data_IF_203913052351
#
_entry.id   IF_203913052351
#
_cell.length_a   1.000
_cell.length_b   1.000
_cell.length_c   1.000
_cell.angle_alpha   90.00
_cell.angle_beta   90.00
_cell.angle_gamma   90.00
#
_symmetry.space_group_name_H-M   'P 1'
#
loop_
_entity.id
_entity.type
_entity.pdbx_description
1 polymer ?
#
# COMPACT_ATOMS: atom_id res chain seq x y z
N UNK A 1 -26.14 9.11 -10.51
CA UNK A 1 -25.21 8.61 -11.21
C UNK A 1 -24.03 9.12 -11.72
N UNK A 2 -23.94 10.39 -11.67
CA UNK A 2 -22.41 10.78 -11.33
C UNK A 2 -21.09 10.75 -10.54
N UNK A 3 -21.93 10.43 -9.03
CA UNK A 3 -21.50 10.91 -8.35
C UNK A 3 -20.63 9.46 -8.06
N UNK A 4 -21.20 8.25 -8.14
CA UNK A 4 -20.80 6.58 -7.77
C UNK A 4 -19.64 6.73 -8.57
N UNK A 5 -19.77 7.41 -9.80
CA UNK A 5 -18.71 6.81 -10.92
C UNK A 5 -17.83 7.68 -10.58
N UNK A 6 -17.63 8.89 -10.31
CA UNK A 6 -16.52 9.93 -10.03
C UNK A 6 -15.56 9.27 -8.62
N UNK A 7 -16.32 8.81 -7.19
CA UNK A 7 -16.23 7.65 -6.49
C UNK A 7 -15.08 6.87 -7.10
N UNK A 8 -15.47 5.97 -7.80
CA UNK A 8 -14.96 5.21 -8.64
C UNK A 8 -13.76 4.95 -9.25
N UNK A 9 -13.83 6.52 -10.04
CA UNK A 9 -12.97 6.59 -10.44
C UNK A 9 -11.52 7.38 -9.50
N UNK A 10 -11.70 7.78 -8.29
CA UNK A 10 -10.95 8.18 -7.37
C UNK A 10 -10.05 7.03 -6.70
N UNK A 11 -10.87 6.20 -6.41
CA UNK A 11 -10.70 4.81 -5.81
C UNK A 11 -9.61 3.98 -6.66
N UNK A 12 -9.73 3.61 -7.89
CA UNK A 12 -9.20 2.94 -8.53
C UNK A 12 -7.76 3.92 -9.14
N UNK A 13 -7.83 5.57 -9.04
CA UNK A 13 -6.37 6.41 -9.12
C UNK A 13 -5.82 5.77 -8.05
N UNK A 14 -6.00 6.06 -6.21
CA UNK A 14 -5.65 5.82 -5.56
C UNK A 14 -4.94 4.56 -5.36
N UNK A 15 -5.67 3.77 -5.77
CA UNK A 15 -5.09 1.65 -5.58
C UNK A 15 -3.63 2.27 -6.57
N UNK A 16 -4.25 2.95 -7.67
CA UNK A 16 -2.79 2.74 -8.71
C UNK A 16 -1.89 3.58 -8.28
N UNK A 17 -2.10 4.72 -7.35
CA UNK A 17 -1.34 4.93 -7.25
C UNK A 17 -0.15 4.63 -5.88
N UNK A 18 -0.71 3.80 -4.81
CA UNK A 18 -0.45 3.07 -3.93
C UNK A 18 0.27 1.96 -4.22
N UNK A 19 -0.02 1.07 -5.36
CA UNK A 19 0.46 0.05 -6.02
C UNK A 19 1.57 0.26 -6.37
N UNK A 20 0.88 1.25 -7.68
CA UNK A 20 2.04 1.42 -8.89
C UNK A 20 3.26 1.71 -8.08
N UNK A 21 3.26 2.61 -6.87
CA UNK A 21 4.09 3.57 -6.00
C UNK A 21 5.08 2.19 -5.16
N UNK A 22 4.55 1.36 -4.62
CA UNK A 22 5.28 0.47 -3.82
C UNK A 22 6.15 -0.55 -4.88
N UNK A 23 5.91 -0.41 -5.75
CA UNK A 23 6.21 -1.41 -7.30
C UNK A 23 7.30 -0.22 -7.43
N UNK A 24 7.13 0.47 -8.06
CA UNK A 24 7.80 1.94 -8.50
C UNK A 24 9.51 1.39 -7.55
N UNK A 25 9.36 1.47 -5.70
CA UNK A 25 10.05 1.86 -5.19
C UNK A 25 10.98 0.32 -4.95
N UNK A 26 10.56 -0.84 -4.81
CA UNK A 26 10.80 -2.22 -5.06
C UNK A 26 11.54 -2.52 -5.77
N UNK A 27 10.65 -2.34 -7.42
CA UNK A 27 10.99 -2.98 -8.57
C UNK A 27 12.39 -2.36 -9.26
N UNK A 28 11.95 -1.04 -8.91
CA UNK A 28 12.74 0.16 -10.19
C UNK A 28 13.70 1.02 -9.37
N UNK A 29 13.71 1.85 -8.46
CA UNK A 29 13.78 2.80 -7.62
C UNK A 29 15.13 1.99 -6.52
N UNK A 30 15.04 1.38 -6.08
CA UNK A 30 15.92 0.78 -5.12
C UNK A 30 17.06 -0.08 -5.77
N UNK A 31 17.06 -1.02 -6.52
CA UNK A 31 17.68 -1.13 -7.62
C UNK A 31 18.79 -0.52 -8.52
N UNK A 32 18.20 0.24 -8.77
CA UNK A 32 18.49 1.82 -9.44
C UNK A 32 19.23 2.58 -8.99
N UNK A 33 19.11 3.03 -7.97
CA UNK A 33 20.15 3.94 -6.24
C UNK A 33 21.20 2.43 -6.02
N UNK A 34 21.31 0.93 -5.49
CA UNK A 34 21.89 0.28 -5.63
C UNK A 34 23.18 0.21 -6.41
N UNK A 35 22.81 0.61 -7.80
CA UNK A 35 23.75 0.36 -8.83
C UNK A 35 24.26 1.56 -9.61
N UNK A 36 23.67 3.00 -9.20
CA UNK A 36 24.36 4.26 -9.31
C UNK A 36 25.57 4.29 -8.70
N UNK A 37 25.70 4.32 -7.56
CA UNK A 37 26.38 4.53 -6.51
C UNK A 37 27.08 3.32 -5.43
N UNK A 38 28.56 3.26 -5.51
CA UNK A 38 28.77 2.50 -4.41
C UNK A 38 28.89 3.41 -2.62
N UNK A 39 28.65 4.78 -2.34
CA UNK A 39 28.60 5.45 -1.67
C UNK A 39 27.42 5.37 -0.72
N UNK A 40 27.37 4.53 0.27
CA UNK A 40 26.64 4.72 1.25
C UNK A 40 25.86 5.91 1.66
N UNK A 41 26.66 6.34 2.08
CA UNK A 41 26.05 7.76 2.52
C UNK A 41 25.09 8.42 1.51
N UNK A 42 25.37 8.58 0.11
CA UNK A 42 24.26 8.92 -0.85
C UNK A 42 23.10 8.16 -1.20
N UNK A 43 23.72 6.73 -1.15
CA UNK A 43 22.40 6.16 -1.07
C UNK A 43 21.38 6.13 -0.29
N UNK A 44 21.87 6.50 1.37
CA UNK A 44 21.31 6.88 2.40
C UNK A 44 19.96 8.40 1.93
N UNK A 45 21.24 9.00 1.90
CA UNK A 45 20.52 10.24 1.16
C UNK A 45 19.33 10.35 0.47
N UNK A 46 19.56 9.65 -0.98
CA UNK A 46 18.66 9.32 -2.17
C UNK A 46 17.33 9.06 -1.83
N UNK A 47 17.47 8.07 -0.65
CA UNK A 47 16.17 6.69 -0.32
C UNK A 47 15.96 8.00 0.83
N UNK A 48 16.28 8.14 1.44
CA UNK A 48 15.63 8.69 2.57
C UNK A 48 14.78 10.23 1.66
N UNK A 49 15.34 11.04 0.70
CA UNK A 49 14.35 11.76 0.39
C UNK A 49 12.83 11.47 -0.62
N UNK A 50 13.54 10.28 -1.44
CA UNK A 50 11.83 9.49 -2.37
C UNK A 50 10.93 8.97 -0.62
N UNK A 51 11.99 8.13 0.34
CA UNK A 51 10.81 7.63 1.15
C UNK A 51 9.68 8.71 1.40
N UNK A 52 10.21 10.17 2.07
CA UNK A 52 9.86 11.14 2.84
C UNK A 52 8.47 11.89 1.83
N UNK A 53 8.70 11.74 0.41
CA UNK A 53 8.01 12.26 -0.33
C UNK A 53 6.94 11.22 -0.73
N UNK A 54 7.30 9.44 -0.76
CA UNK A 54 6.48 8.72 -1.33
C UNK A 54 5.38 8.35 0.11
N UNK A 55 5.85 8.34 1.42
CA UNK A 55 5.07 7.74 2.00
C UNK A 55 4.00 8.67 2.48
N UNK A 56 4.19 10.41 2.27
CA UNK A 56 3.19 11.66 2.33
C UNK A 56 1.89 11.24 1.10
N UNK A 57 2.47 10.51 0.06
CA UNK A 57 1.47 10.44 -1.21
C UNK A 57 1.30 8.87 -0.68
N UNK A 58 1.29 7.83 -0.29
CA UNK A 58 1.24 6.95 -0.07
C UNK A 58 -0.18 6.79 1.37
N UNK A 59 -0.34 7.55 2.29
CA UNK A 59 -0.93 7.85 3.41
C UNK A 59 -2.22 8.55 2.94
N UNK A 60 -1.88 9.72 2.03
CA UNK A 60 -3.01 10.36 1.57
C UNK A 60 -3.80 9.25 0.33
N UNK A 61 -3.14 8.88 -0.29
CA UNK A 61 -3.73 8.10 -1.49
C UNK A 61 -4.66 6.76 -0.64
N UNK A 62 -3.69 6.03 0.31
CA UNK A 62 -4.41 4.96 0.94
C UNK A 62 -5.47 5.25 2.19
N UNK A 63 -5.83 6.92 2.94
CA UNK A 63 -6.75 7.04 3.02
C UNK A 63 -7.88 7.54 2.49
N UNK A 64 -7.98 8.03 1.27
CA UNK A 64 -8.89 8.16 0.16
C UNK A 64 -9.19 6.60 -0.26
N UNK A 65 -8.52 5.97 -0.50
CA UNK A 65 -9.04 4.47 -0.86
C UNK A 65 -9.34 3.89 0.48
N UNK A 66 -9.78 4.19 1.66
CA UNK A 66 -10.25 3.75 2.62
C UNK A 66 -11.55 4.02 2.33
N UNK A 67 -11.84 5.94 2.34
CA UNK A 67 -12.82 5.93 2.44
C UNK A 67 -13.63 6.10 1.10
N UNK A 68 -13.10 6.04 0.05
CA UNK A 68 -13.71 5.63 -1.37
C UNK A 68 -14.44 4.20 -1.03
N UNK A 69 -13.62 3.11 -0.99
CA UNK A 69 -13.64 1.67 -0.78
C UNK A 69 -14.95 1.65 0.01
N UNK A 70 -15.03 1.78 1.10
CA UNK A 70 -16.63 1.89 2.36
C UNK A 70 -17.26 2.74 1.39
N UNK A 71 -17.44 3.55 1.17
CA UNK A 71 -18.45 4.41 0.61
C UNK A 71 -19.41 3.08 -0.67
N UNK A 72 -18.18 2.46 -1.72
CA UNK A 72 -18.47 1.55 -2.55
C UNK A 72 -19.36 0.72 -2.35
N UNK A 73 -19.21 0.03 -0.45
CA UNK A 73 -19.42 -1.13 -0.51
C UNK A 73 -20.61 -1.24 0.24
N UNK A 74 -21.14 0.32 0.58
CA UNK A 74 -22.18 0.05 1.67
C UNK A 74 -23.91 0.18 0.42
N UNK A 75 -23.93 0.76 -0.66
CA UNK A 75 -25.20 0.41 -1.56
C UNK A 75 -24.90 -1.05 -1.81
N UNK A 76 -23.99 -1.67 -1.67
CA UNK A 76 -23.93 -3.06 -2.84
C UNK A 76 -24.22 -4.10 -1.03
N UNK A 77 -23.54 -3.68 -0.25
CA UNK A 77 -24.56 -5.09 1.04
C UNK A 77 -25.44 -4.51 1.34
N UNK A 78 -26.31 -3.23 0.67
CA UNK A 78 -27.81 -3.00 1.00
C UNK A 78 -28.50 -3.75 -0.23
N UNK A 79 -28.11 -3.99 -1.23
CA UNK A 79 -28.78 -5.17 -2.34
C UNK A 79 -28.69 -6.00 -2.28
N UNK A 80 -27.64 -6.71 -1.49
CA UNK A 80 -27.35 -8.11 -1.47
C UNK A 80 -28.41 -9.04 -0.20
N UNK A 81 -28.21 -7.90 1.01
CA UNK A 81 -29.32 -8.42 1.64
C UNK A 81 -31.51 -8.39 1.05
N UNK A 82 -31.67 -7.69 -0.02
CA UNK A 82 -32.77 -8.42 -0.04
C UNK A 82 -32.83 -8.97 -1.19
N UNK A 83 -31.82 -9.44 -2.19
CA UNK A 83 -31.71 -10.47 -3.06
C UNK A 83 -32.42 -12.05 -3.06
N UNK A 84 -32.99 -12.22 -1.42
CA UNK A 84 -33.08 -14.02 -1.06
C UNK A 84 -32.30 -14.96 -1.73
N UNK A 85 -30.95 -14.85 -2.45
CA UNK A 85 -30.19 -15.81 -3.42
C UNK A 85 -29.48 -16.32 -1.64
N UNK A 86 -29.37 -17.18 -0.77
CA UNK A 86 -28.56 -17.64 0.06
C UNK A 86 -26.96 -18.01 -0.04
N UNK A 87 -26.83 -18.74 -1.24
CA UNK A 87 -25.59 -19.00 -1.44
C UNK A 87 -24.70 -17.59 -2.18
N UNK A 88 -25.40 -16.76 -3.11
CA UNK A 88 -24.47 -15.85 -3.80
C UNK A 88 -24.22 -14.78 -2.45
N UNK A 89 -25.21 -15.11 -1.71
CA UNK A 89 -24.58 -13.93 -0.51
C UNK A 89 -24.24 -14.43 0.20
N UNK A 90 -23.94 -16.01 0.52
CA UNK A 90 -22.60 -16.46 1.46
C UNK A 90 -21.36 -16.12 0.79
N UNK A 91 -21.30 -16.46 -0.49
CA UNK A 91 -20.12 -16.89 -1.68
C UNK A 91 -19.48 -14.72 -1.47
N UNK A 92 -20.53 -13.90 -1.38
CA UNK A 92 -20.05 -12.66 -1.69
C UNK A 92 -19.35 -12.11 -0.32
N UNK A 93 -20.23 -12.51 1.05
CA UNK A 93 -19.42 -12.41 2.44
C UNK A 93 -18.00 -12.73 3.04
N UNK A 94 -17.73 -14.05 2.45
CA UNK A 94 -16.61 -15.01 2.06
C UNK A 94 -15.49 -13.85 1.84
N UNK A 95 -15.89 -13.77 0.26
CA UNK A 95 -15.22 -12.55 -0.32
C UNK A 95 -14.46 -11.34 0.43
N UNK A 96 -15.95 -10.70 1.04
CA UNK A 96 -15.68 -9.61 1.69
C UNK A 96 -14.72 -9.55 3.18
N UNK A 97 -15.34 -10.81 3.65
CA UNK A 97 -14.10 -11.10 4.27
C UNK A 97 -12.82 -11.11 4.46
N UNK A 98 -11.96 -11.85 3.22
CA UNK A 98 -10.50 -11.99 2.99
C UNK A 98 -10.41 -10.74 2.45
N UNK A 99 -11.20 -9.75 1.53
CA UNK A 99 -10.60 -8.40 1.14
C UNK A 99 -10.40 -7.68 2.27
N UNK A 100 -10.98 -7.32 3.72
CA UNK A 100 -11.13 -6.77 4.57
C UNK A 100 -10.03 -7.42 5.47
N UNK A 101 -10.00 -8.16 5.49
CA UNK A 101 -8.27 -8.73 6.21
C UNK A 101 -7.01 -8.51 5.64
N UNK A 102 -7.12 -8.56 4.20
CA UNK A 102 -6.33 -8.15 3.48
C UNK A 102 -5.69 -6.62 3.57
N UNK A 103 -7.14 -5.65 3.57
CA UNK A 103 -6.78 -4.15 3.44
C UNK A 103 -6.86 -3.72 5.03
N UNK A 104 -6.69 -4.99 6.31
CA UNK A 104 -6.75 -4.49 7.60
C UNK A 104 -5.05 -4.63 7.38
N UNK A 105 -4.52 -5.98 6.97
CA UNK A 105 -3.20 -6.15 6.98
C UNK A 105 -2.57 -4.85 6.36
N UNK A 106 -2.73 -4.46 5.26
CA UNK A 106 -1.99 -3.08 4.58
C UNK A 106 -2.08 -2.18 5.50
N UNK A 107 -3.48 -1.58 6.06
CA UNK A 107 -3.42 -0.61 7.52
C UNK A 107 -2.43 -0.76 8.48
N UNK A 108 -2.17 -2.09 8.63
CA UNK A 108 -0.95 -2.09 9.72
C UNK A 108 0.23 -2.07 9.13
N UNK A 109 0.60 -2.73 8.19
CA UNK A 109 1.88 -2.88 7.76
C UNK A 109 2.29 -1.17 6.75
N UNK A 110 1.97 -0.41 6.20
CA UNK A 110 1.95 0.44 6.02
C UNK A 110 2.51 1.60 6.79
N UNK A 111 1.87 1.68 7.62
CA UNK A 111 2.53 2.24 9.73
C UNK A 111 4.01 2.02 9.79
N UNK A 112 3.90 0.47 9.92
CA UNK A 112 4.37 0.03 10.82
C UNK A 112 5.99 0.25 9.87
N UNK A 113 5.83 0.21 8.43
CA UNK A 113 7.10 0.34 7.47
C UNK A 113 7.47 1.91 7.59
N UNK A 114 6.57 2.96 7.45
CA UNK A 114 6.75 4.17 7.53
C UNK A 114 7.65 4.89 9.19
N UNK A 115 6.62 4.56 10.14
CA UNK A 115 7.27 4.76 11.35
C UNK A 115 8.26 4.12 12.07
N UNK A 116 7.91 2.86 11.44
CA UNK A 116 10.31 1.83 12.12
C UNK A 116 10.97 1.78 11.24
N UNK A 117 10.92 1.70 10.04
CA UNK A 117 12.04 1.60 8.90
C UNK A 117 12.12 3.18 8.09
N UNK A 118 11.21 3.33 7.80
CA UNK A 118 11.44 4.44 6.69
C UNK A 118 12.05 5.74 7.71
N UNK A 119 11.63 5.85 8.98
CA UNK A 119 11.93 6.99 9.97
C UNK A 119 13.25 6.87 10.05
N UNK A 120 13.46 5.68 10.49
CA UNK A 120 15.05 5.27 11.00
C UNK A 120 16.21 5.57 9.86
N UNK A 121 15.83 5.40 8.39
CA UNK A 121 16.56 5.71 7.29
C UNK A 121 16.65 7.66 7.10
N UNK A 122 15.40 7.79 7.03
CA UNK A 122 15.46 9.73 7.36
C UNK A 122 15.89 10.53 8.43
N UNK A 123 16.19 10.00 9.60
CA UNK A 123 16.95 10.34 10.80
C UNK A 123 18.54 9.66 10.96
N UNK A 124 19.07 8.80 10.32
CA UNK A 124 20.55 8.53 9.27
C UNK A 124 20.89 9.44 8.54
N UNK A 125 19.79 9.61 7.52
CA UNK A 125 20.00 11.33 6.73
C UNK A 125 20.29 12.28 7.07
N UNK A 126 19.60 12.32 8.73
CA UNK A 126 19.81 13.55 9.15
C UNK A 126 20.69 13.88 10.08
N UNK A 127 21.44 13.14 10.30
CA UNK A 127 22.96 13.05 11.53
C UNK A 127 22.13 12.64 12.51
N UNK A 128 20.98 12.33 12.89
CA UNK A 128 20.40 12.11 14.39
C UNK A 128 20.74 10.81 14.78
N UNK A 129 20.89 9.62 13.94
CA UNK A 129 21.21 8.42 14.23
C UNK A 129 22.49 8.33 13.66
N UNK A 130 23.47 7.18 14.34
CA UNK A 130 24.75 7.16 14.09
C UNK A 130 24.67 6.30 12.66
N UNK A 131 25.46 6.51 12.01
CA UNK A 131 25.65 6.25 10.51
C UNK A 131 26.24 4.74 10.37
N UNK A 132 25.67 3.89 10.21
CA UNK A 132 25.84 2.27 9.90
C UNK A 132 25.37 1.51 9.00
N UNK A 133 26.30 1.64 8.03
CA UNK A 133 26.05 0.75 6.27
C UNK A 133 25.23 -0.31 6.39
N UNK A 134 25.63 -1.14 7.35
CA UNK A 134 25.20 -2.54 7.66
C UNK A 134 24.01 -2.63 8.14
N UNK A 135 23.87 -1.72 8.98
CA UNK A 135 22.17 -1.53 9.66
C UNK A 135 21.37 -0.93 8.37
N UNK A 136 21.82 -0.58 7.58
CA UNK A 136 21.04 0.40 6.31
C UNK A 136 20.48 -0.69 5.48
N UNK A 137 21.82 -1.42 5.46
CA UNK A 137 21.37 -2.71 4.28
C UNK A 137 20.32 -3.49 5.15
N UNK A 138 20.33 -4.19 6.37
CA UNK A 138 19.09 -4.44 6.92
C UNK A 138 18.14 -3.59 6.85
N UNK A 139 17.61 -2.91 6.90
CA UNK A 139 16.60 -2.40 7.21
C UNK A 139 16.30 -1.91 5.62
N UNK A 140 16.63 -1.88 4.28
CA UNK A 140 16.29 -1.75 3.37
C UNK A 140 16.01 -3.35 2.74
N UNK A 141 16.66 -4.06 3.20
CA UNK A 141 15.77 -5.49 3.10
C UNK A 141 14.37 -5.76 3.55
N UNK A 142 14.55 -5.13 4.92
CA UNK A 142 13.52 -5.88 5.36
C UNK A 142 12.17 -4.71 4.75
N UNK A 143 12.36 -3.26 4.73
CA UNK A 143 11.60 -2.54 3.54
C UNK A 143 11.15 -3.61 2.46
N UNK A 144 11.98 -3.70 1.67
CA UNK A 144 11.86 -4.68 0.67
C UNK A 144 10.35 -5.52 0.57
N UNK A 145 11.29 -6.71 1.76
CA UNK A 145 10.05 -8.02 2.05
C UNK A 145 8.77 -7.41 2.87
N UNK A 146 8.36 -5.90 3.42
CA UNK A 146 7.22 -5.86 3.92
C UNK A 146 6.70 -5.42 2.75
N UNK A 147 7.37 -4.23 1.36
CA UNK A 147 6.64 -3.99 0.34
C UNK A 147 6.25 -4.68 -0.43
N UNK A 148 6.81 -6.23 -0.64
CA UNK A 148 6.45 -7.16 -1.50
C UNK A 148 4.89 -8.11 -1.07
N UNK A 149 4.94 -7.83 0.44
CA UNK A 149 3.49 -8.21 1.26
C UNK A 149 2.61 -7.31 0.84
N UNK A 150 3.17 -6.01 0.78
CA UNK A 150 1.97 -5.08 1.17
C UNK A 150 1.43 -5.19 -0.48
N UNK A 151 2.18 -5.64 -1.56
CA UNK A 151 2.04 -5.18 -2.93
C UNK A 151 0.89 -7.05 -3.21
N UNK A 152 1.55 -7.99 -2.76
CA UNK A 152 0.97 -8.95 -2.83
C UNK A 152 -1.07 -8.78 -2.08
N UNK A 153 -0.87 -8.39 -1.15
CA UNK A 153 -2.20 -7.60 -0.51
C UNK A 153 -2.97 -6.79 -1.45
N UNK A 154 -2.43 -6.05 -1.80
CA UNK A 154 -3.34 -5.10 -2.40
C UNK A 154 -3.77 -5.50 -3.91
N UNK A 155 -2.70 -6.57 -4.88
CA UNK A 155 -2.91 -7.26 -5.88
C UNK A 155 -3.89 -8.07 -5.75
N UNK A 156 -3.87 -9.34 -4.24
CA UNK A 156 -5.27 -9.91 -3.83
C UNK A 156 -6.50 -8.81 -3.65
N UNK A 157 -5.98 -8.17 -3.19
CA UNK A 157 -7.59 -7.06 -3.35
C UNK A 157 -8.49 -6.99 -4.10
N UNK A 158 -7.12 -6.41 -5.00
CA UNK A 158 -8.14 -6.06 -6.51
C UNK A 158 -8.51 -7.29 -6.96
N UNK A 159 -8.32 -8.52 -7.04
CA UNK A 159 -8.43 -9.79 -7.39
C UNK A 159 -9.85 -10.14 -7.19
N UNK A 160 -10.24 -10.07 -5.21
CA UNK A 160 -11.18 -10.44 -4.92
C UNK A 160 -11.88 -9.12 -5.04
N UNK A 161 -11.97 -7.72 -5.23
CA UNK A 161 -12.95 -7.20 -5.74
C UNK A 161 -13.33 -7.93 -7.34
N UNK A 162 -12.70 -8.50 -7.99
CA UNK A 162 -13.23 -8.16 -9.68
C UNK A 162 -14.05 -10.04 -9.48
N UNK A 163 -13.58 -10.87 -8.72
CA UNK A 163 -14.05 -12.10 -8.36
C UNK A 163 -15.86 -11.87 -7.78
N UNK A 164 -15.96 -11.10 -6.92
CA UNK A 164 -16.86 -10.30 -6.74
C UNK A 164 -17.78 -9.71 -7.10
N UNK A 165 -17.70 -9.36 -8.61
CA UNK A 165 -18.41 -8.56 -9.21
C UNK A 165 -18.83 -9.85 -9.85
N UNK A 166 -18.44 -10.26 -10.58
CA UNK A 166 -18.80 -11.31 -11.40
C UNK A 166 -19.42 -12.32 -11.10
#
# INVERSE_FOLDING_TARGET
MEIISIIGWIHILTMVVVLGGYIFLCVFWWPVVKRATDDVRLQVRLVALTLRRFFTSVVLALTVEILTGGLYLLPHAYRSFGSGEEMALAAFHQWLIWKLVAVFLVIFLVPAQLFGMAFRVTRMDAGIHEFDPDLFGRIMQRMQMVSYVIIALLTFTVIVSTAMLN
#
